data_IF_496826199654
#
_entry.id   IF_496826199654
#
_cell.length_a   1.000
_cell.length_b   1.000
_cell.length_c   1.000
_cell.angle_alpha   90.00
_cell.angle_beta   90.00
_cell.angle_gamma   90.00
#
_symmetry.space_group_name_H-M   'P 1'
#
loop_
_entity.id
_entity.type
_entity.pdbx_description
1 polymer ?
#
# COMPACT_ATOMS: atom_id res chain seq x y z
N UNK A 1 -30.55 -18.08 -13.57
CA UNK A 1 -30.47 -16.87 -13.37
C UNK A 1 -29.08 -16.61 -12.46
N UNK A 2 -28.25 -17.64 -12.38
CA UNK A 2 -26.79 -17.57 -12.10
C UNK A 2 -26.26 -17.00 -13.15
N UNK A 3 -26.56 -17.32 -14.58
CA UNK A 3 -25.01 -17.18 -15.59
C UNK A 3 -25.48 -16.14 -16.55
N UNK A 4 -26.38 -15.13 -16.59
CA UNK A 4 -26.17 -14.03 -16.74
C UNK A 4 -25.60 -13.12 -16.13
N UNK A 5 -24.93 -12.87 -14.90
CA UNK A 5 -23.77 -12.36 -13.99
C UNK A 5 -22.98 -12.65 -14.16
N UNK A 6 -22.71 -14.39 -14.57
CA UNK A 6 -21.17 -14.60 -14.89
C UNK A 6 -20.82 -14.45 -15.90
N UNK A 7 -21.80 -14.51 -17.67
CA UNK A 7 -21.39 -13.43 -18.57
C UNK A 7 -20.93 -12.07 -18.62
N UNK A 8 -21.10 -11.42 -17.65
CA UNK A 8 -21.58 -10.05 -17.95
C UNK A 8 -20.32 -9.83 -17.16
N UNK A 9 -19.44 -10.23 -16.35
CA UNK A 9 -18.37 -10.18 -15.21
C UNK A 9 -17.06 -10.75 -16.38
N UNK A 10 -17.15 -11.94 -17.04
CA UNK A 10 -16.08 -12.21 -17.45
C UNK A 10 -15.76 -10.94 -19.32
N UNK A 11 -17.01 -10.88 -19.69
CA UNK A 11 -16.85 -9.70 -21.08
C UNK A 11 -16.25 -7.99 -20.47
N UNK A 12 -16.57 -8.02 -18.96
CA UNK A 12 -16.05 -6.74 -17.90
C UNK A 12 -14.71 -6.75 -18.16
N UNK A 13 -13.70 -7.80 -17.93
CA UNK A 13 -12.12 -8.43 -18.00
C UNK A 13 -11.81 -8.01 -19.43
N UNK A 14 -12.23 -7.80 -20.55
CA UNK A 14 -11.65 -8.35 -21.50
C UNK A 14 -11.15 -6.74 -22.45
N UNK A 15 -12.29 -5.60 -21.34
CA UNK A 15 -12.25 -4.16 -21.95
C UNK A 15 -11.04 -3.23 -20.44
N UNK A 16 -10.45 -4.08 -19.99
CA UNK A 16 -10.13 -3.19 -19.31
C UNK A 16 -8.86 -2.50 -19.61
N UNK A 17 -8.96 -1.33 -19.45
CA UNK A 17 -7.98 0.07 -19.43
C UNK A 17 -6.99 0.64 -18.02
N UNK A 18 -6.05 1.40 -18.68
CA UNK A 18 -5.79 2.11 -17.91
C UNK A 18 -6.60 3.26 -16.83
N UNK A 19 -7.70 3.69 -17.14
CA UNK A 19 -8.62 4.47 -16.42
C UNK A 19 -9.44 3.56 -15.81
N UNK A 20 -9.40 2.55 -15.69
CA UNK A 20 -9.98 1.80 -14.47
C UNK A 20 -9.43 1.36 -13.41
N UNK A 21 -9.83 1.37 -11.83
CA UNK A 21 -9.71 1.65 -10.65
C UNK A 21 -9.79 -0.39 -10.31
N UNK A 22 -8.98 -0.93 -10.51
CA UNK A 22 -9.21 -2.56 -9.75
C UNK A 22 -8.06 -2.12 -8.04
N UNK A 23 -9.20 -3.23 -7.23
CA UNK A 23 -8.45 -3.51 -5.97
C UNK A 23 -8.81 -5.18 -5.56
N UNK A 24 -7.57 -6.09 -5.69
CA UNK A 24 -8.08 -7.49 -5.67
C UNK A 24 -7.67 -7.62 -3.73
N UNK A 25 -8.67 -8.11 -3.46
CA UNK A 25 -8.54 -8.64 -1.70
C UNK A 25 -9.12 -9.87 -1.75
N UNK A 26 -8.52 -10.61 -0.65
CA UNK A 26 -9.41 -11.83 -0.30
C UNK A 26 -10.48 -11.83 0.05
N UNK A 27 -10.91 -10.57 0.85
CA UNK A 27 -12.36 -10.39 1.04
C UNK A 27 -13.15 -10.00 0.12
N UNK A 28 -12.82 -9.18 -0.47
CA UNK A 28 -14.02 -8.95 -2.02
C UNK A 28 -12.64 -8.09 -3.07
N UNK A 29 -13.24 -8.01 -3.92
CA UNK A 29 -12.45 -7.52 -4.96
C UNK A 29 -13.67 -6.40 -5.85
N UNK A 30 -12.63 -5.40 -6.05
CA UNK A 30 -13.58 -4.36 -6.89
C UNK A 30 -12.83 -3.96 -8.26
N UNK A 31 -13.52 -3.63 -9.23
CA UNK A 31 -13.91 -3.03 -10.26
C UNK A 31 -14.35 -2.41 -10.54
N UNK A 32 -14.14 -0.64 -10.64
CA UNK A 32 -14.84 0.76 -10.79
C UNK A 32 -14.17 1.12 -11.87
N UNK A 33 -14.85 1.72 -13.09
CA UNK A 33 -15.32 2.04 -14.11
C UNK A 33 -15.87 3.11 -14.26
N UNK A 34 -15.18 4.29 -15.05
CA UNK A 34 -15.91 5.66 -15.40
C UNK A 34 -15.64 6.60 -13.80
N UNK A 35 -15.62 7.88 -14.49
CA UNK A 35 -15.32 9.06 -12.88
C UNK A 35 -16.26 10.12 -12.82
N UNK A 36 -17.69 9.62 -12.01
CA UNK A 36 -18.83 10.21 -11.86
C UNK A 36 -18.41 11.47 -11.07
N UNK A 37 -17.35 11.68 -9.98
CA UNK A 37 -17.14 12.71 -9.43
C UNK A 37 -15.60 12.60 -9.15
N UNK A 38 -14.60 13.65 -9.08
CA UNK A 38 -13.40 13.37 -8.74
C UNK A 38 -13.42 14.11 -7.28
N UNK A 39 -12.51 13.99 -6.81
CA UNK A 39 -12.31 14.24 -4.70
C UNK A 39 -10.74 14.19 -5.03
N UNK A 40 -10.06 15.58 -5.43
CA UNK A 40 -8.51 15.81 -5.28
C UNK A 40 -8.31 16.69 -4.65
N UNK A 41 -8.58 16.58 -3.17
CA UNK A 41 -8.48 17.22 -2.33
C UNK A 41 -7.68 17.43 -1.10
N UNK A 42 -6.82 17.60 -0.38
CA UNK A 42 -6.61 17.41 1.14
C UNK A 42 -7.25 16.62 1.88
N UNK A 43 -6.48 15.73 2.73
CA UNK A 43 -7.58 14.78 3.29
C UNK A 43 -6.76 14.90 5.01
N UNK A 44 -6.37 16.28 5.68
CA UNK A 44 -5.77 16.33 6.62
C UNK A 44 -6.63 16.22 7.79
N UNK A 45 -8.05 16.43 7.73
CA UNK A 45 -8.78 16.56 8.60
C UNK A 45 -9.80 15.42 8.37
N UNK A 46 -9.79 14.79 7.31
CA UNK A 46 -10.69 13.50 7.31
C UNK A 46 -11.44 12.07 8.01
N UNK A 47 -9.97 12.10 9.24
CA UNK A 47 -10.27 11.61 10.34
C UNK A 47 -10.72 11.95 11.42
N UNK A 48 -11.04 13.51 11.01
CA UNK A 48 -12.58 13.50 12.11
C UNK A 48 -14.19 13.37 10.92
N UNK A 49 -15.25 12.43 11.40
CA UNK A 49 -16.15 12.36 10.71
C UNK A 49 -16.88 13.29 10.68
N UNK A 50 -17.46 14.72 11.16
CA UNK A 50 -17.89 16.02 11.02
C UNK A 50 -17.11 16.66 9.63
N UNK A 51 -16.07 16.47 9.78
CA UNK A 51 -14.87 17.47 8.58
C UNK A 51 -15.74 17.83 7.67
N UNK A 52 -15.36 19.15 6.94
CA UNK A 52 -16.05 19.40 5.63
C UNK A 52 -15.78 18.34 4.59
N UNK A 53 -14.70 18.26 4.33
CA UNK A 53 -14.19 16.80 3.43
C UNK A 53 -14.92 15.23 3.50
N UNK A 54 -15.16 15.30 5.18
CA UNK A 54 -16.11 13.88 5.00
C UNK A 54 -17.82 14.13 4.75
N UNK A 55 -18.07 15.41 4.99
CA UNK A 55 -19.78 15.94 4.66
C UNK A 55 -19.64 16.18 3.18
N UNK A 56 -18.94 16.54 2.46
CA UNK A 56 -18.22 17.10 0.87
C UNK A 56 -18.52 15.01 0.35
N UNK A 57 -17.97 14.53 0.81
CA UNK A 57 -18.38 12.85 0.40
C UNK A 57 -19.21 12.42 0.39
N UNK A 58 -19.93 12.59 1.65
CA UNK A 58 -21.46 12.14 2.02
C UNK A 58 -22.52 12.92 1.10
N UNK A 59 -22.78 14.18 0.60
CA UNK A 59 -22.98 14.43 -0.46
C UNK A 59 -23.55 14.22 -1.68
N UNK A 60 -21.57 14.24 -2.14
CA UNK A 60 -21.52 13.73 -3.35
C UNK A 60 -22.33 12.04 -3.66
N UNK A 61 -22.15 11.05 -2.30
CA UNK A 61 -22.76 10.06 -2.10
C UNK A 61 -24.11 10.36 -2.30
N UNK A 62 -24.69 11.14 -2.07
CA UNK A 62 -26.26 11.61 -1.70
C UNK A 62 -26.87 11.99 -3.31
N UNK A 63 -25.80 12.49 -3.98
CA UNK A 63 -26.04 13.07 -5.21
C UNK A 63 -25.80 11.94 -6.98
N UNK A 64 -24.51 11.09 -6.10
CA UNK A 64 -24.56 9.68 -6.87
C UNK A 64 -25.92 8.65 -6.89
N UNK A 65 -26.40 8.80 -5.90
CA UNK A 65 -28.11 8.01 -5.47
C UNK A 65 -28.78 8.77 -6.40
N UNK A 66 -29.42 9.65 -6.35
CA UNK A 66 -30.33 10.60 -7.39
C UNK A 66 -30.16 10.58 -8.79
N UNK A 67 -28.85 10.27 -8.85
CA UNK A 67 -28.59 10.00 -10.60
C UNK A 67 -28.26 8.26 -10.99
N UNK A 68 -28.70 8.09 -10.19
CA UNK A 68 -28.65 6.73 -10.63
C UNK A 68 -27.96 5.67 -10.11
N UNK A 69 -27.05 5.79 -8.77
CA UNK A 69 -25.67 4.79 -8.86
C UNK A 69 -26.23 4.48 -7.38
N UNK A 70 -26.97 3.33 -7.57
CA UNK A 70 -27.39 2.72 -6.26
C UNK A 70 -26.81 3.20 -5.03
N UNK A 71 -25.66 1.80 -5.08
CA UNK A 71 -24.49 2.10 -3.91
C UNK A 71 -23.26 2.63 -4.22
N UNK A 72 -22.97 3.76 -3.84
CA UNK A 72 -22.10 4.90 -4.50
C UNK A 72 -20.76 4.43 -3.69
N UNK A 73 -19.60 4.19 -4.52
CA UNK A 73 -18.41 4.17 -3.47
C UNK A 73 -17.14 5.49 -3.59
N UNK A 74 -16.63 5.53 -2.80
CA UNK A 74 -15.24 6.51 -2.82
C UNK A 74 -14.11 5.27 -3.19
N UNK A 75 -13.30 5.53 -4.24
CA UNK A 75 -12.09 4.41 -4.33
C UNK A 75 -10.71 5.07 -4.92
N UNK A 76 -9.93 5.14 -4.64
CA UNK A 76 -9.06 5.61 -4.97
C UNK A 76 -7.64 5.51 -4.28
N UNK A 77 -6.52 6.53 -4.03
CA UNK A 77 -5.64 6.73 -3.40
C UNK A 77 -5.55 7.76 -2.47
N UNK A 78 -4.58 7.73 -1.40
CA UNK A 78 -4.05 8.81 -0.22
C UNK A 78 -2.90 9.16 -0.04
N UNK A 79 -2.00 10.11 -0.53
CA UNK A 79 -0.43 10.32 -0.38
C UNK A 79 -0.24 10.52 0.81
N UNK A 80 1.37 9.85 0.71
CA UNK A 80 1.66 9.92 2.15
C UNK A 80 1.30 11.12 2.96
N UNK A 81 1.65 12.71 2.61
CA UNK A 81 1.64 13.21 2.98
C UNK A 81 -0.15 13.76 2.26
N UNK A 82 -1.22 14.00 3.64
CA UNK A 82 -2.56 13.92 3.73
C UNK A 82 -2.94 15.53 3.21
N UNK A 83 -1.60 16.37 3.54
CA UNK A 83 -1.77 17.80 2.87
C UNK A 83 -1.56 17.97 1.41
N UNK A 84 -1.23 16.85 0.41
CA UNK A 84 -1.50 16.97 -0.83
C UNK A 84 -2.61 16.09 -1.01
N UNK A 85 -2.57 16.31 -2.21
CA UNK A 85 -4.03 16.50 -3.03
C UNK A 85 -4.46 14.72 -3.55
N UNK A 86 -5.51 14.40 -2.70
CA UNK A 86 -5.91 12.65 -2.87
C UNK A 86 -6.23 12.71 -4.44
N UNK A 87 -6.30 10.91 -5.04
CA UNK A 87 -6.64 10.27 -6.45
C UNK A 87 -7.56 9.77 -6.00
N UNK A 88 -8.82 10.10 -5.67
CA UNK A 88 -10.59 9.83 -4.96
C UNK A 88 -11.19 10.11 -6.11
N UNK A 89 -11.90 9.22 -6.18
CA UNK A 89 -13.34 9.61 -7.34
C UNK A 89 -14.47 7.94 -6.93
N UNK A 90 -15.36 8.76 -7.28
CA UNK A 90 -16.93 7.74 -6.92
C UNK A 90 -17.02 7.95 -8.94
N UNK A 91 -16.60 6.53 -9.08
CA UNK A 91 -17.26 6.05 -9.64
C UNK A 91 -18.34 5.83 -10.67
N UNK A 92 -18.62 6.04 -12.21
CA UNK A 92 -19.92 5.56 -12.74
C UNK A 92 -20.53 4.46 -12.32
N UNK A 93 -19.79 3.30 -12.63
CA UNK A 93 -20.37 1.91 -12.47
C UNK A 93 -19.13 1.03 -11.13
N UNK A 94 -19.57 0.22 -10.58
CA UNK A 94 -18.59 -0.98 -9.61
C UNK A 94 -19.25 -2.37 -9.44
N UNK A 95 -18.28 -3.10 -10.24
CA UNK A 95 -18.66 -4.73 -10.13
C UNK A 95 -17.82 -5.18 -8.85
N UNK A 96 -18.57 -5.56 -8.06
CA UNK A 96 -17.82 -6.46 -6.90
C UNK A 96 -17.55 -7.91 -7.35
N UNK A 97 -16.50 -8.75 -7.03
CA UNK A 97 -16.35 -9.85 -7.84
C UNK A 97 -15.63 -10.73 -6.88
N UNK A 98 -15.50 -12.17 -7.31
CA UNK A 98 -14.07 -13.11 -5.97
C UNK A 98 -13.02 -12.91 -6.78
N UNK A 99 -12.13 -12.93 -6.21
CA UNK A 99 -10.60 -12.59 -6.89
C UNK A 99 -10.52 -13.69 -7.77
N UNK A 100 -10.41 -14.78 -7.15
CA UNK A 100 -10.28 -16.15 -8.51
C UNK A 100 -11.11 -15.72 -9.98
N UNK A 101 -11.80 -14.78 -9.90
CA UNK A 101 -12.35 -14.56 -10.94
C UNK A 101 -11.95 -13.76 -11.92
N UNK A 102 -10.69 -12.78 -11.35
CA UNK A 102 -9.93 -12.18 -12.09
C UNK A 102 -8.88 -12.90 -13.29
N UNK A 103 -8.74 -12.69 -14.48
CA UNK A 103 -8.63 -13.28 -15.37
C UNK A 103 -7.01 -13.70 -15.10
N UNK A 104 -6.38 -15.00 -15.46
CA UNK A 104 -4.46 -14.90 -15.16
C UNK A 104 -4.38 -14.91 -16.73
N UNK A 105 -3.03 -14.84 -16.73
CA UNK A 105 -2.51 -13.78 -17.89
C UNK A 105 -2.58 -15.22 -19.24
N UNK A 106 -2.87 -14.50 -20.09
CA UNK A 106 -2.69 -15.47 -21.62
C UNK A 106 -1.44 -15.11 -22.02
N UNK A 107 -0.42 -13.89 -22.19
CA UNK A 107 0.80 -13.75 -22.77
C UNK A 107 1.76 -12.82 -21.62
N UNK A 108 2.97 -13.53 -21.72
CA UNK A 108 4.26 -12.95 -21.40
C UNK A 108 4.49 -12.17 -21.96
N UNK A 109 4.56 -10.89 -21.32
CA UNK A 109 4.87 -9.61 -22.02
C UNK A 109 6.42 -9.23 -21.44
N UNK A 110 7.41 -9.66 -22.14
CA UNK A 110 9.09 -9.03 -21.73
C UNK A 110 8.63 -8.12 -22.20
N UNK A 111 9.61 -6.95 -21.23
CA UNK A 111 9.72 -5.14 -21.50
C UNK A 111 11.25 -5.48 -21.78
N UNK A 112 11.95 -5.08 -22.42
CA UNK A 112 13.45 -4.54 -22.66
C UNK A 112 14.05 -3.39 -21.99
N UNK A 113 14.61 -3.62 -21.22
CA UNK A 113 14.98 -2.10 -20.12
C UNK A 113 16.16 -1.46 -21.25
N UNK A 114 15.69 0.07 -20.86
CA UNK A 114 16.23 0.66 -21.90
C UNK A 114 17.79 1.78 -21.01
N UNK A 115 17.26 1.97 -20.03
CA UNK A 115 17.67 3.09 -18.83
C UNK A 115 17.09 2.24 -17.56
N UNK A 116 18.30 2.44 -16.33
CA UNK A 116 17.47 2.28 -15.01
C UNK A 116 18.81 3.19 -14.23
N UNK A 117 17.86 4.01 -13.14
CA UNK A 117 18.11 4.92 -12.15
C UNK A 117 18.09 4.98 -11.06
N UNK A 118 18.89 5.04 -10.04
CA UNK A 118 18.39 4.73 -8.23
C UNK A 118 18.34 6.27 -8.13
N UNK A 119 17.83 6.39 -6.92
CA UNK A 119 17.85 7.13 -5.81
C UNK A 119 16.87 7.27 -4.59
N UNK A 120 17.95 7.73 -3.57
CA UNK A 120 19.66 7.84 -3.60
C UNK A 120 20.15 6.77 -4.42
N UNK A 121 21.51 7.07 -4.27
CA UNK A 121 22.64 6.36 -4.59
C UNK A 121 22.95 5.88 -3.44
N UNK A 122 23.84 4.30 -3.40
CA UNK A 122 24.25 3.76 -2.07
C UNK A 122 24.97 4.70 -1.09
N UNK A 123 25.68 5.09 -1.21
CA UNK A 123 26.69 6.12 -0.57
C UNK A 123 25.77 7.08 0.31
N UNK A 124 24.91 7.98 -0.38
CA UNK A 124 24.08 8.84 -0.25
C UNK A 124 23.04 8.20 0.70
N UNK A 125 22.59 6.94 0.22
CA UNK A 125 21.62 6.42 1.50
C UNK A 125 22.18 5.88 2.40
N UNK A 126 23.24 5.27 2.44
CA UNK A 126 24.04 4.91 3.71
C UNK A 126 24.36 6.74 4.51
N UNK A 127 24.37 7.40 4.27
CA UNK A 127 24.52 8.56 5.08
C UNK A 127 23.13 9.25 5.72
N UNK A 128 22.29 9.15 4.90
CA UNK A 128 21.02 9.36 5.32
C UNK A 128 20.36 8.40 6.62
N UNK A 129 21.04 6.58 6.77
CA UNK A 129 20.50 6.00 7.41
C UNK A 129 21.66 6.49 8.95
N UNK A 130 23.01 7.04 8.50
CA UNK A 130 23.78 7.48 9.69
C UNK A 130 23.24 8.46 10.37
N UNK A 131 23.09 9.41 9.64
CA UNK A 131 22.16 10.72 10.13
C UNK A 131 20.96 10.19 11.36
N UNK A 132 20.26 9.48 10.52
CA UNK A 132 18.66 9.37 11.21
C UNK A 132 19.17 8.45 12.55
N UNK A 133 19.99 7.25 12.74
CA UNK A 133 20.43 6.63 13.87
C UNK A 133 20.73 7.67 15.05
N UNK A 134 21.98 8.69 14.56
CA UNK A 134 22.19 9.94 15.38
C UNK A 134 21.57 10.29 16.04
N UNK A 135 20.27 10.61 15.36
CA UNK A 135 19.25 11.61 15.40
C UNK A 135 18.62 10.88 17.02
N UNK A 136 18.40 9.51 16.96
CA UNK A 136 17.75 8.29 17.44
C UNK A 136 18.98 8.62 18.84
N UNK A 137 20.32 8.24 18.63
CA UNK A 137 21.29 8.20 20.04
C UNK A 137 21.23 9.84 20.62
N UNK A 138 20.92 10.41 20.01
CA UNK A 138 20.54 11.66 20.71
C UNK A 138 18.82 12.35 20.98
N UNK A 139 18.19 11.33 21.47
CA UNK A 139 16.73 10.87 21.82
C UNK A 139 15.85 11.67 21.39
N UNK A 140 16.14 12.22 19.82
CA UNK A 140 14.89 13.01 19.18
C UNK A 140 13.83 12.09 18.33
N UNK A 141 14.58 10.99 18.22
CA UNK A 141 13.72 10.16 17.12
C UNK A 141 13.98 8.67 17.83
N UNK A 142 13.06 7.53 17.65
CA UNK A 142 12.96 6.58 18.13
C UNK A 142 12.85 5.46 17.02
N UNK A 143 11.77 5.57 15.74
CA UNK A 143 12.35 5.36 14.44
C UNK A 143 11.48 6.05 13.40
N UNK A 144 11.89 5.77 12.15
CA UNK A 144 12.45 6.29 11.17
C UNK A 144 12.31 5.39 9.60
N UNK A 145 11.30 5.64 8.90
CA UNK A 145 11.73 5.16 7.69
C UNK A 145 12.04 5.66 6.63
N UNK A 146 13.37 5.21 5.85
CA UNK A 146 13.65 6.35 4.74
C UNK A 146 13.34 5.19 3.38
N UNK A 147 13.27 6.03 2.45
CA UNK A 147 12.92 5.23 1.38
C UNK A 147 14.02 5.62 0.12
N UNK A 148 13.89 5.10 -0.94
CA UNK A 148 14.91 5.02 -2.35
C UNK A 148 13.96 5.02 -3.25
N UNK A 149 13.66 5.38 -4.34
CA UNK A 149 13.00 5.23 -5.72
C UNK A 149 14.33 4.20 -6.79
N UNK A 150 13.50 3.58 -7.97
CA UNK A 150 14.09 2.89 -8.69
C UNK A 150 13.41 3.60 -10.35
N UNK A 151 14.09 4.23 -11.08
CA UNK A 151 12.97 4.89 -12.09
C UNK A 151 13.62 3.97 -13.50
N UNK A 152 13.37 3.27 -14.50
CA UNK A 152 13.10 2.06 -14.93
C UNK A 152 12.87 2.76 -16.47
N UNK A 153 13.11 2.90 -17.54
CA UNK A 153 12.83 3.29 -19.17
C UNK A 153 12.91 1.75 -19.91
N UNK A 154 11.95 1.85 -20.43
CA UNK A 154 11.51 0.58 -21.19
C UNK A 154 11.87 0.62 -22.83
N UNK A 155 11.98 0.30 -23.95
CA UNK A 155 11.80 0.47 -24.94
C UNK A 155 10.30 0.58 -25.75
N UNK A 156 9.82 -0.20 -25.24
CA UNK A 156 8.12 -0.12 -25.49
C UNK A 156 7.41 0.29 -24.71
N UNK A 157 6.65 0.99 -24.69
CA UNK A 157 5.36 1.00 -23.52
C UNK A 157 4.77 0.02 -22.98
N UNK A 158 4.40 0.57 -21.57
CA UNK A 158 4.34 -0.28 -20.15
C UNK A 158 2.81 -0.49 -20.67
N UNK A 159 1.93 -2.23 -20.24
CA UNK A 159 0.90 -1.89 -19.89
C UNK A 159 0.41 -2.33 -18.33
N UNK A 160 -0.01 -1.44 -17.95
CA UNK A 160 -0.17 -1.13 -16.52
C UNK A 160 -1.18 -2.72 -15.85
N UNK A 161 -2.33 -2.45 -17.15
CA UNK A 161 -3.30 -3.93 -16.13
C UNK A 161 -2.52 -5.47 -16.60
N UNK A 162 -1.87 -5.24 -17.51
CA UNK A 162 -0.67 -6.81 -18.14
C UNK A 162 -0.08 -6.78 -16.51
N UNK A 163 0.74 -5.47 -16.67
CA UNK A 163 1.18 -5.93 -14.99
C UNK A 163 0.48 -6.23 -13.56
N UNK A 164 -0.65 -5.95 -13.60
CA UNK A 164 -1.34 -6.12 -12.27
C UNK A 164 -1.69 -7.54 -12.65
N UNK A 165 -2.05 -8.12 -13.89
CA UNK A 165 -2.48 -9.71 -14.08
C UNK A 165 -0.94 -10.36 -13.21
N UNK A 166 0.26 -9.77 -13.76
CA UNK A 166 1.56 -11.01 -13.61
C UNK A 166 1.30 -10.24 -11.94
N UNK A 167 1.38 -9.41 -11.08
CA UNK A 167 1.58 -8.90 -9.27
C UNK A 167 0.58 -10.00 -8.98
N UNK A 168 -0.93 -10.09 -9.31
CA UNK A 168 -1.98 -11.04 -8.68
C UNK A 168 -1.70 -12.48 -9.07
N UNK A 169 -0.83 -12.54 -10.22
CA UNK A 169 -0.13 -14.03 -9.82
C UNK A 169 0.95 -14.70 -9.50
N UNK A 170 1.96 -13.66 -9.30
CA UNK A 170 2.83 -13.72 -8.07
C UNK A 170 2.53 -13.59 -7.17
N UNK A 171 1.19 -12.67 -6.55
CA UNK A 171 1.48 -11.98 -4.85
C UNK A 171 0.08 -12.28 -4.92
N UNK A 172 -0.57 -13.58 -4.95
CA UNK A 172 -2.01 -13.98 -4.44
C UNK A 172 -2.97 -13.97 -3.30
N UNK A 173 -2.02 -13.47 -2.26
CA UNK A 173 -2.07 -13.33 -0.83
C UNK A 173 -1.85 -11.48 -0.12
N UNK A 174 -1.42 -11.18 -1.41
CA UNK A 174 -1.25 -9.17 -1.44
C UNK A 174 -2.51 -8.88 -1.65
N UNK A 175 -2.85 -7.16 -1.20
CA UNK A 175 -3.79 -6.65 -2.09
C UNK A 175 -3.02 -5.76 -3.14
N UNK A 176 -3.58 -6.71 -4.75
CA UNK A 176 -3.42 -5.88 -5.73
C UNK A 176 -3.84 -4.77 -6.05
N UNK A 177 -3.81 -3.94 -6.56
CA UNK A 177 -4.04 -2.55 -7.04
C UNK A 177 -3.91 -1.86 -8.26
N UNK A 178 -4.69 -1.07 -8.68
CA UNK A 178 -4.69 -0.31 -10.11
C UNK A 178 -5.15 0.69 -9.42
N UNK A 179 -4.98 1.97 -9.74
CA UNK A 179 -5.16 3.25 -9.44
C UNK A 179 -4.78 4.25 -11.04
N UNK A 180 -5.96 4.49 -11.22
CA UNK A 180 -5.61 5.47 -12.83
C UNK A 180 -5.41 6.85 -12.46
N UNK A 181 -4.02 7.40 -12.90
CA UNK A 181 -3.74 8.60 -12.79
C UNK A 181 -3.88 9.53 -13.95
N UNK A 182 -3.62 10.82 -13.81
CA UNK A 182 -3.93 11.90 -14.80
C UNK A 182 -2.76 11.27 -15.61
N UNK A 183 -1.58 10.54 -15.36
CA UNK A 183 -0.86 10.57 -16.10
C UNK A 183 -0.20 9.10 -16.12
N UNK A 184 -0.87 7.95 -16.28
CA UNK A 184 -0.58 6.61 -16.63
C UNK A 184 -1.51 5.80 -15.01
N UNK A 185 -0.62 5.08 -14.03
CA UNK A 185 -1.56 4.05 -13.29
C UNK A 185 -0.36 4.49 -11.73
N UNK A 186 -0.79 4.13 -10.94
CA UNK A 186 -0.34 3.63 -9.70
C UNK A 186 -0.92 1.93 -9.49
N UNK A 187 0.20 0.98 -9.49
CA UNK A 187 -0.16 -0.21 -9.36
C UNK A 187 0.79 -0.97 -8.46
N UNK A 188 0.48 -1.90 -7.70
CA UNK A 188 1.12 -2.60 -6.41
C UNK A 188 0.28 -3.72 -5.57
N UNK A 189 1.05 -4.15 -4.96
CA UNK A 189 0.90 -5.53 -4.54
C UNK A 189 1.12 -5.56 -3.05
N UNK A 190 0.46 -4.47 -2.32
CA UNK A 190 0.67 -4.23 -0.86
C UNK A 190 0.16 -5.70 -0.19
N UNK A 191 1.02 -6.41 1.00
CA UNK A 191 0.87 -7.17 2.17
C UNK A 191 0.16 -6.99 3.06
N UNK A 192 0.42 -5.01 3.59
CA UNK A 192 0.09 -4.54 4.75
C UNK A 192 -2.22 -3.96 4.68
N UNK A 193 -2.64 -4.22 5.59
CA UNK A 193 -4.09 -4.24 5.58
C UNK A 193 -3.89 -3.27 6.93
N UNK A 194 -4.30 -1.72 6.40
CA UNK A 194 -4.35 -0.34 7.57
C UNK A 194 -5.29 -0.46 8.07
N UNK A 195 -6.66 -0.97 7.54
CA UNK A 195 -7.93 -1.40 7.99
C UNK A 195 -8.91 -1.81 7.28
N UNK A 196 -9.54 -2.58 7.63
CA UNK A 196 -10.75 -3.22 7.14
C UNK A 196 -12.15 -2.59 8.08
N UNK A 197 -13.40 -1.94 7.79
CA UNK A 197 -14.69 -1.81 8.44
C UNK A 197 -15.67 -2.34 7.58
N UNK A 198 -15.82 -3.51 8.51
CA UNK A 198 -17.78 -4.24 8.31
C UNK A 198 -18.95 -3.61 8.95
N UNK A 199 -19.65 -3.10 9.21
CA UNK A 199 -20.84 -2.66 10.04
C UNK A 199 -19.32 -1.48 11.33
N UNK A 200 -19.79 -2.34 12.48
CA UNK A 200 -19.08 -1.75 13.73
C UNK A 200 -17.89 -2.18 13.92
N UNK A 201 -17.56 -3.15 13.02
CA UNK A 201 -16.20 -3.94 12.66
C UNK A 201 -15.28 -3.51 12.24
N UNK A 202 -13.86 -3.57 12.86
CA UNK A 202 -12.80 -2.90 12.15
C UNK A 202 -11.56 -4.24 12.59
N UNK A 203 -10.80 -4.40 11.45
CA UNK A 203 -9.96 -5.13 11.67
C UNK A 203 -8.76 -4.51 10.61
N UNK A 204 -7.77 -4.87 11.50
CA UNK A 204 -6.30 -3.98 10.56
C UNK A 204 -4.86 -5.36 10.74
N UNK A 205 -4.00 -5.07 10.11
CA UNK A 205 -2.96 -6.34 10.18
C UNK A 205 -1.20 -5.46 10.15
N UNK A 206 -0.79 -4.88 10.88
CA UNK A 206 0.32 -3.90 10.80
C UNK A 206 1.36 -4.94 10.07
N UNK A 207 2.08 -4.31 9.25
CA UNK A 207 3.61 -5.30 9.75
C UNK A 207 5.07 -4.86 9.65
N UNK A 208 5.79 -4.98 10.42
CA UNK A 208 7.22 -4.21 10.63
C UNK A 208 8.45 -5.19 10.72
N UNK A 209 9.01 -5.25 10.44
CA UNK A 209 10.06 -6.30 10.60
C UNK A 209 9.89 -7.16 10.05
N UNK A 210 11.30 -7.51 8.69
CA UNK A 210 11.29 -8.42 7.79
C UNK A 210 12.71 -9.42 7.95
N UNK A 211 12.38 -10.36 6.90
CA UNK A 211 13.24 -11.82 6.82
C UNK A 211 13.39 -11.78 5.65
N UNK A 212 14.51 -11.78 4.26
CA UNK A 212 14.34 -12.47 3.25
C UNK A 212 13.92 -14.03 2.97
N UNK A 213 13.32 -14.66 2.34
CA UNK A 213 13.04 -15.72 1.81
C UNK A 213 14.09 -16.59 1.20
N UNK A 214 14.21 -18.13 1.94
CA UNK A 214 14.94 -18.98 0.78
C UNK A 214 14.37 -19.48 0.14
N UNK A 215 14.88 -20.24 -0.71
CA UNK A 215 14.64 -21.24 -1.31
C UNK A 215 14.82 -23.08 -0.57
N UNK A 216 15.68 -23.31 -0.26
CA UNK A 216 16.27 -23.59 0.96
C UNK A 216 14.95 -24.18 2.35
N UNK A 217 14.12 -24.68 2.26
CA UNK A 217 13.29 -25.30 3.22
C UNK A 217 13.60 -24.64 4.73
N UNK A 218 14.86 -25.28 4.83
CA UNK A 218 15.54 -25.95 6.34
C UNK A 218 16.04 -24.10 6.62
N UNK A 219 16.90 -23.47 5.91
CA UNK A 219 17.34 -22.15 5.35
C UNK A 219 16.58 -21.04 5.95
N UNK A 220 15.28 -21.17 5.01
CA UNK A 220 13.72 -20.48 4.69
C UNK A 220 12.91 -20.81 6.87
N UNK A 221 12.87 -21.79 7.33
CA UNK A 221 12.31 -21.93 8.55
C UNK A 221 12.99 -21.26 9.38
N UNK A 222 15.38 -21.48 9.50
CA UNK A 222 15.47 -20.95 10.38
C UNK A 222 15.95 -19.24 9.99
N UNK A 223 15.35 -18.03 8.76
CA UNK A 223 15.24 -17.24 8.30
C UNK A 223 13.91 -16.48 9.34
N UNK A 224 12.86 -16.94 9.30
CA UNK A 224 11.78 -17.02 9.93
C UNK A 224 11.73 -17.16 11.25
N UNK A 225 12.14 -18.04 11.86
CA UNK A 225 12.55 -18.38 13.50
C UNK A 225 13.56 -16.85 13.67
N UNK A 226 14.62 -17.09 12.96
CA UNK A 226 15.47 -15.74 13.40
C UNK A 226 14.52 -14.10 13.62
N UNK A 227 14.10 -13.90 12.69
CA UNK A 227 12.88 -13.23 12.71
C UNK A 227 11.84 -12.98 13.73
N UNK A 228 11.34 -13.89 14.21
CA UNK A 228 10.33 -13.88 15.17
C UNK A 228 11.30 -13.87 16.53
N UNK A 229 12.43 -14.31 16.81
CA UNK A 229 13.71 -13.91 17.92
C UNK A 229 14.33 -12.72 17.97
N UNK A 230 14.30 -12.34 16.95
CA UNK A 230 14.84 -11.02 16.84
C UNK A 230 14.55 -9.49 17.64
N UNK A 231 15.34 -9.07 18.31
CA UNK A 231 15.16 -7.90 19.32
C UNK A 231 14.88 -6.51 18.90
N UNK A 232 15.77 -6.69 17.56
CA UNK A 232 15.30 -5.33 16.34
C UNK A 232 14.08 -4.65 16.03
N UNK A 233 14.00 -6.34 15.08
CA UNK A 233 12.83 -6.76 14.67
C UNK A 233 11.05 -6.28 15.67
N UNK A 234 11.31 -7.49 16.38
CA UNK A 234 10.16 -6.82 17.63
C UNK A 234 9.87 -5.49 17.74
N UNK A 235 11.06 -4.61 18.89
CA UNK A 235 11.05 -3.54 18.93
C UNK A 235 10.91 -2.48 17.76
N UNK A 236 10.57 -2.50 16.50
CA UNK A 236 10.16 -1.85 15.47
C UNK A 236 9.18 -1.85 15.31
N UNK A 237 8.34 -3.61 15.14
CA UNK A 237 7.30 -4.23 15.32
C UNK A 237 6.07 -3.15 16.44
N UNK A 238 6.94 -3.32 17.68
CA UNK A 238 6.25 -2.73 19.05
C UNK A 238 5.69 -1.54 18.93
N UNK A 239 6.57 -0.53 18.39
CA UNK A 239 6.24 0.63 18.14
C UNK A 239 5.41 1.26 16.93
N UNK A 240 5.12 0.32 16.24
CA UNK A 240 3.74 0.50 15.34
C UNK A 240 2.61 -0.47 15.95
N UNK A 241 2.45 -1.44 16.49
CA UNK A 241 1.23 -1.71 17.65
C UNK A 241 1.19 -0.95 18.79
N UNK A 242 2.15 -0.27 19.24
CA UNK A 242 1.75 0.85 20.46
C UNK A 242 1.06 1.87 19.90
N UNK A 243 1.54 2.55 18.73
CA UNK A 243 0.62 4.16 18.30
C UNK A 243 -0.81 3.29 18.25
N UNK A 244 -0.95 1.96 17.01
CA UNK A 244 -1.72 1.94 16.70
C UNK A 244 -3.43 1.55 17.92
N UNK A 245 -2.47 0.89 19.17
CA UNK A 245 -3.27 0.76 20.25
C UNK A 245 -3.99 2.16 20.87
N UNK A 246 -2.76 2.78 21.04
CA UNK A 246 -3.25 4.24 21.66
C UNK A 246 -3.63 4.85 20.92
N UNK A 247 -3.83 5.06 19.49
CA UNK A 247 -5.41 5.68 18.36
C UNK A 247 -6.61 4.69 18.71
N UNK A 248 -6.40 3.68 18.38
CA UNK A 248 -8.09 2.82 18.35
C UNK A 248 -8.68 2.40 20.08
N UNK A 249 -8.13 2.56 21.02
CA UNK A 249 -8.61 2.63 22.33
C UNK A 249 -9.62 3.65 22.67
N UNK A 250 -9.23 4.73 21.65
CA UNK A 250 -10.25 6.06 22.47
C UNK A 250 -11.55 5.81 21.31
N UNK A 251 -11.48 4.79 20.41
CA UNK A 251 -12.19 4.99 18.95
C UNK A 251 -13.04 3.26 19.35
N UNK A 252 -12.57 2.85 19.94
CA UNK A 252 -13.29 1.12 20.26
C UNK A 252 -13.91 1.34 21.64
N UNK A 253 -14.95 0.41 21.63
CA UNK A 253 -15.85 0.38 22.44
C UNK A 253 -14.95 -1.41 23.44
N UNK A 254 -14.71 -2.41 22.20
CA UNK A 254 -13.47 -3.60 22.10
C UNK A 254 -12.34 -3.06 21.77
N UNK A 255 -11.75 -3.63 22.18
CA UNK A 255 -10.16 -3.68 21.14
C UNK A 255 -9.30 -5.04 21.84
N UNK A 256 -9.50 -6.00 21.08
CA UNK A 256 -8.66 -6.76 20.90
C UNK A 256 -7.12 -6.74 19.97
N UNK A 257 -6.05 -6.75 20.70
CA UNK A 257 -4.77 -6.94 20.01
C UNK A 257 -3.92 -8.19 20.30
N UNK A 258 -3.11 -8.64 19.21
CA UNK A 258 -2.39 -10.35 19.57
C UNK A 258 -1.13 -9.35 20.53
N UNK A 259 -1.15 -10.27 22.09
CA UNK A 259 0.00 -10.31 22.60
C UNK A 259 1.69 -10.07 21.78
N UNK A 260 1.49 -11.72 20.85
CA UNK A 260 2.76 -11.69 20.37
C UNK A 260 2.50 -11.66 18.84
N UNK A 261 3.13 -11.13 18.43
CA UNK A 261 3.41 -11.07 16.20
C UNK A 261 3.66 -12.60 15.78
N UNK A 262 2.95 -12.82 14.90
CA UNK A 262 2.87 -13.77 13.79
C UNK A 262 3.75 -13.58 12.52
N UNK A 263 3.44 -14.27 11.94
CA UNK A 263 4.75 -14.18 10.67
C UNK A 263 3.92 -14.48 9.34
N UNK A 264 4.01 -13.50 8.73
CA UNK A 264 3.33 -13.75 7.31
C UNK A 264 4.05 -13.66 5.94
N UNK A 265 4.05 -14.51 4.88
CA UNK A 265 5.17 -14.90 3.94
C UNK A 265 4.39 -13.88 2.62
N UNK A 266 5.02 -13.00 2.09
CA UNK A 266 5.33 -12.55 0.24
C UNK A 266 6.03 -14.09 -0.40
N UNK A 267 6.06 -13.78 -1.47
CA UNK A 267 7.08 -14.35 -1.97
C UNK A 267 8.40 -14.61 -2.18
N UNK A 268 8.86 -13.10 -1.28
CA UNK A 268 10.42 -12.84 -1.22
C UNK A 268 10.86 -12.78 -0.23
N UNK A 269 10.07 -12.38 1.09
CA UNK A 269 9.80 -12.13 2.52
C UNK A 269 9.23 -12.40 3.65
N UNK A 270 9.44 -12.78 4.79
CA UNK A 270 8.76 -12.82 5.48
C UNK A 270 8.47 -11.71 6.88
N UNK A 271 7.22 -11.43 6.98
CA UNK A 271 6.88 -10.40 8.34
C UNK A 271 6.47 -10.79 9.20
N UNK A 272 6.81 -9.87 10.07
CA UNK A 272 5.80 -10.02 11.49
C UNK A 272 4.13 -9.00 11.64
N UNK A 273 3.44 -9.85 11.80
CA UNK A 273 2.39 -9.17 11.84
C UNK A 273 1.67 -9.54 12.97
N UNK A 274 0.76 -8.07 13.41
CA UNK A 274 -0.50 -7.99 15.00
C UNK A 274 -1.51 -8.05 14.03
N UNK A 275 -2.52 -9.01 14.30
CA UNK A 275 -4.06 -8.73 14.21
C UNK A 275 -4.41 -7.68 15.30
N UNK A 276 -5.16 -6.67 14.83
CA UNK A 276 -5.98 -5.92 15.03
C UNK A 276 -7.51 -6.08 15.14
N UNK A 277 -8.75 -6.43 16.28
CA UNK A 277 -9.38 -6.43 16.15
C UNK A 277 -10.39 -5.01 17.09
N UNK A 278 -11.20 -4.86 16.50
CA UNK A 278 -11.73 -3.55 17.32
C UNK A 278 -13.53 -3.36 16.57
N UNK A 279 -14.27 -3.13 18.02
CA UNK A 279 -15.68 -2.72 17.63
C UNK A 279 -15.94 -1.05 18.06
N UNK A 280 -16.05 -0.47 17.30
CA UNK A 280 -16.54 1.21 17.13
C UNK A 280 -17.33 1.20 18.17
N UNK A 281 -17.37 2.50 18.51
CA UNK A 281 -18.13 3.13 20.04
C UNK A 281 -19.12 4.02 19.00
N UNK A 282 -18.76 4.53 17.94
CA UNK A 282 -19.11 5.21 17.50
C UNK A 282 -19.99 5.24 16.00
N UNK A 283 -21.40 5.40 15.27
CA UNK A 283 -21.44 4.38 14.29
C UNK A 283 -21.29 5.50 12.90
N UNK A 284 -21.18 6.54 13.08
CA UNK A 284 -20.84 7.47 12.32
C UNK A 284 -19.23 7.38 11.99
N UNK A 285 -18.47 6.67 12.62
CA UNK A 285 -17.12 6.62 12.19
C UNK A 285 -17.31 5.52 10.95
N UNK A 286 -16.60 5.82 9.76
CA UNK A 286 -16.68 5.39 8.54
C UNK A 286 -14.98 4.89 8.24
N UNK A 287 -14.83 3.80 7.40
CA UNK A 287 -13.42 3.21 6.94
C UNK A 287 -12.48 4.06 6.64
N UNK A 288 -12.77 5.67 5.29
CA UNK A 288 -12.00 6.53 5.60
C UNK A 288 -11.60 6.89 6.86
N UNK A 289 -12.53 7.77 7.40
CA UNK A 289 -12.16 8.33 9.02
C UNK A 289 -11.11 7.00 9.87
N UNK A 290 -11.04 6.00 9.83
CA UNK A 290 -10.15 5.48 10.65
C UNK A 290 -9.36 4.90 9.80
N UNK A 291 -9.17 5.16 8.84
CA UNK A 291 -7.88 5.36 7.73
C UNK A 291 -6.87 6.45 7.65
N UNK A 292 -7.59 7.32 7.32
CA UNK A 292 -6.78 9.21 8.35
C UNK A 292 -6.88 8.98 9.40
N UNK A 293 -7.20 8.45 10.44
CA UNK A 293 -6.80 8.74 11.67
C UNK A 293 -5.38 7.75 11.76
N UNK A 294 -5.84 6.58 11.64
CA UNK A 294 -4.07 5.67 11.05
C UNK A 294 -3.04 5.77 10.91
N UNK A 295 -3.42 7.01 9.45
CA UNK A 295 -2.24 7.33 8.25
C UNK A 295 -1.43 8.36 8.65
N UNK A 296 -0.21 8.66 8.44
CA UNK A 296 0.90 7.30 8.41
C UNK A 296 1.00 6.69 9.67
N UNK A 297 1.36 5.26 9.50
CA UNK A 297 1.27 4.41 10.74
C UNK A 297 3.14 4.95 10.98
N UNK A 298 3.77 4.59 12.32
CA UNK A 298 5.48 4.31 12.30
C UNK A 298 6.05 3.29 11.26
N UNK A 299 5.05 2.11 10.83
CA UNK A 299 5.83 1.18 9.95
C UNK A 299 6.20 2.04 8.21
N UNK A 300 5.39 3.42 8.36
CA UNK A 300 5.80 3.97 6.63
C UNK A 300 6.46 5.62 7.05
N UNK A 301 6.68 6.05 8.09
CA UNK A 301 7.02 7.36 9.00
C UNK A 301 7.80 7.11 9.97
N UNK A 302 7.76 7.30 10.97
CA UNK A 302 8.67 7.18 12.42
C UNK A 302 7.69 7.49 13.36
N UNK A 303 8.34 7.50 14.28
CA UNK A 303 7.89 7.67 15.94
C UNK A 303 9.56 8.79 16.79
N UNK A 304 8.97 9.86 16.87
CA UNK A 304 7.37 10.90 16.59
C UNK A 304 7.23 11.06 15.80
N UNK A 305 5.92 11.00 15.15
CA UNK A 305 5.32 11.32 14.11
C UNK A 305 5.87 12.69 13.23
N UNK A 306 6.06 14.08 13.65
CA UNK A 306 6.25 15.04 13.44
C UNK A 306 7.73 15.01 13.15
N UNK A 307 8.33 14.80 13.80
CA UNK A 307 9.69 14.41 13.62
C UNK A 307 10.67 13.83 12.72
N UNK A 308 9.91 12.37 12.71
CA UNK A 308 10.33 11.58 11.52
C UNK A 308 9.61 11.94 10.25
N UNK A 309 8.59 12.81 10.48
CA UNK A 309 8.72 13.61 9.16
C UNK A 309 9.11 14.81 8.32
N UNK A 310 9.09 15.43 9.50
CA UNK A 310 10.48 16.41 9.18
C UNK A 310 11.83 16.40 8.24
N UNK A 311 12.29 15.03 8.92
CA UNK A 311 13.93 14.11 9.09
C UNK A 311 13.36 13.86 7.41
N UNK A 312 12.39 13.03 7.00
CA UNK A 312 12.14 12.59 5.73
C UNK A 312 12.47 13.52 5.06
N UNK A 313 11.52 14.47 5.13
CA UNK A 313 11.39 15.52 3.68
C UNK A 313 12.80 16.39 3.81
N UNK A 314 13.76 16.30 4.98
CA UNK A 314 15.20 16.48 4.97
C UNK A 314 16.03 15.95 4.13
N UNK A 315 15.69 14.67 4.24
CA UNK A 315 16.90 13.14 4.04
C UNK A 315 16.70 12.64 2.66
N UNK A 316 14.98 12.63 2.05
CA UNK A 316 14.96 12.14 1.16
C UNK A 316 14.60 13.38 -0.26
N UNK A 317 15.32 12.56 -1.27
CA UNK A 317 15.89 14.02 -2.01
C UNK A 317 14.71 13.40 -3.36
N UNK A 318 13.49 13.06 -3.21
CA UNK A 318 12.44 13.13 -3.74
C UNK A 318 10.77 12.78 -2.93
N UNK A 319 10.00 13.72 -3.60
CA UNK A 319 8.60 13.53 -2.95
C UNK A 319 8.28 11.83 -2.75
N UNK A 320 7.59 11.75 -2.20
CA UNK A 320 6.77 9.87 -1.73
C UNK A 320 5.47 10.07 -2.53
N UNK A 321 4.91 11.45 -3.08
CA UNK A 321 3.18 11.08 -3.45
C UNK A 321 2.31 10.25 -2.71
N UNK A 322 2.35 9.00 -3.66
CA UNK A 322 0.99 8.33 -3.62
C UNK A 322 2.27 7.22 -2.71
N UNK A 323 3.36 6.84 -2.81
CA UNK A 323 4.07 6.27 -2.37
C UNK A 323 4.14 6.18 -0.57
N UNK A 324 3.99 5.08 -0.03
CA UNK A 324 3.71 5.50 1.24
C UNK A 324 2.45 6.11 2.43
N UNK A 325 1.69 6.13 1.33
CA UNK A 325 0.04 6.65 1.17
C UNK A 325 -0.39 5.71 1.36
N UNK A 326 -1.66 5.21 1.41
CA UNK A 326 -3.02 4.33 1.37
C UNK A 326 -4.16 4.07 0.29
N UNK A 327 -4.19 3.13 -0.10
CA UNK A 327 -5.00 2.88 -1.41
C UNK A 327 -6.37 1.97 -0.74
N UNK A 328 -7.45 2.55 -1.39
CA UNK A 328 -9.01 1.87 -0.85
C UNK A 328 -10.03 2.00 -1.65
N UNK A 329 -11.02 1.92 -0.65
CA UNK A 329 -11.94 1.83 -1.18
C UNK A 329 -13.00 2.27 0.15
N UNK A 330 -14.43 3.14 -0.06
CA UNK A 330 -15.06 3.40 0.96
C UNK A 330 -16.70 3.07 0.83
N UNK A 331 -17.62 2.66 1.38
CA UNK A 331 -19.00 2.91 0.91
C UNK A 331 -19.80 3.69 1.70
N UNK A 332 -21.22 4.17 0.99
CA UNK A 332 -22.46 4.96 1.22
C UNK A 332 -22.59 4.24 3.19
N UNK A 333 -22.23 3.20 3.08
CA UNK A 333 -22.16 2.67 4.90
C UNK A 333 -21.36 3.10 5.55
N UNK A 334 -20.54 3.29 4.70
CA UNK A 334 -19.14 3.46 5.76
C UNK A 334 -18.35 2.28 5.80
N UNK A 335 -18.66 0.75 5.29
CA UNK A 335 -17.82 0.03 5.09
C UNK A 335 -16.68 0.77 3.99
N UNK A 336 -15.69 -0.44 3.87
CA UNK A 336 -14.13 0.18 3.23
C UNK A 336 -13.13 -1.30 3.69
N UNK A 337 -12.50 -1.07 2.77
CA UNK A 337 -10.64 -1.53 2.96
C UNK A 337 -10.02 -0.78 2.61
N UNK A 338 -8.78 -0.25 3.23
CA UNK A 338 -7.61 0.53 3.19
C UNK A 338 -6.29 -0.35 3.39
N UNK A 339 -5.54 -0.20 2.59
CA UNK A 339 -4.27 -0.89 2.61
C UNK A 339 -3.23 0.05 1.97
N UNK A 340 -2.04 -0.07 3.14
CA UNK A 340 -0.71 0.59 3.13
C UNK A 340 -0.14 0.59 1.53
N UNK A 341 0.20 1.94 0.55
CA UNK A 341 0.75 1.79 -0.39
C UNK A 341 2.04 2.03 -0.83
N UNK A 342 2.80 0.01 -0.72
CA UNK A 342 3.83 -0.28 -0.61
C UNK A 342 4.34 -1.31 -2.08
N UNK A 343 4.74 -1.81 -1.92
CA UNK A 343 5.58 -2.88 -3.32
C UNK A 343 4.65 -2.58 -4.53
N UNK A 344 5.06 -1.24 -4.83
CA UNK A 344 4.15 -0.24 -6.14
C UNK A 344 5.01 0.33 -6.93
N UNK A 345 4.25 0.70 -7.61
CA UNK A 345 5.22 1.77 -9.03
C UNK A 345 4.06 2.63 -9.87
N UNK A 346 4.29 4.26 -10.14
CA UNK A 346 4.04 4.21 -11.02
C UNK A 346 4.36 4.19 -12.38
N UNK A 347 3.14 3.98 -13.27
CA UNK A 347 3.56 3.55 -14.96
C UNK A 347 3.12 4.72 -15.46
N UNK A 348 3.81 5.11 -16.56
CA UNK A 348 3.23 6.21 -17.63
C UNK A 348 4.01 6.01 -18.73
N UNK A 349 3.32 5.74 -19.47
CA UNK A 349 4.40 4.94 -20.86
C UNK A 349 4.93 4.15 -20.84
N UNK A 350 6.45 4.49 -21.27
CA UNK A 350 7.80 3.44 -21.87
C UNK A 350 8.33 3.56 -19.92
N UNK A 351 7.93 4.40 -19.08
CA UNK A 351 8.64 4.85 -17.77
C UNK A 351 7.78 3.85 -16.09
N UNK A 352 8.60 3.70 -15.40
CA UNK A 352 8.36 3.17 -13.78
C UNK A 352 9.19 3.64 -13.19
N UNK A 353 8.35 4.09 -12.20
CA UNK A 353 8.89 4.38 -10.87
C UNK A 353 8.51 3.53 -9.91
N UNK A 354 9.53 2.84 -9.59
CA UNK A 354 9.33 1.95 -8.40
C UNK A 354 9.74 2.57 -7.21
N UNK A 355 9.17 2.27 -5.66
CA UNK A 355 9.60 2.55 -4.49
C UNK A 355 10.20 2.00 -3.39
N UNK A 356 10.81 1.65 -2.89
CA UNK A 356 11.05 1.03 -1.77
C UNK A 356 11.90 1.50 -0.05
N UNK A 357 11.09 1.56 1.00
CA UNK A 357 11.87 2.29 2.29
C UNK A 357 12.28 0.56 2.95
N UNK A 358 13.06 1.32 4.14
CA UNK A 358 13.47 0.36 5.12
C UNK A 358 13.04 1.08 6.77
N UNK A 359 12.91 0.01 7.49
CA UNK A 359 12.26 0.67 8.84
C UNK A 359 14.30 1.32 9.52
N UNK A 360 14.54 2.17 10.29
CA UNK A 360 15.62 2.47 10.49
C UNK A 360 15.35 2.53 12.14
N UNK A 361 15.96 2.04 12.81
CA UNK A 361 15.94 2.34 14.78
C UNK A 361 17.52 2.06 14.93
N UNK A 362 17.64 2.70 16.18
CA UNK A 362 19.00 2.63 16.59
C UNK A 362 20.30 1.85 16.16
N UNK A 363 19.96 0.46 16.36
CA UNK A 363 20.61 -0.86 15.84
C UNK A 363 21.06 -1.04 14.25
N UNK A 364 20.24 -0.21 13.77
CA UNK A 364 20.14 -0.24 11.99
C UNK A 364 21.66 0.01 11.03
N UNK A 365 22.13 -0.76 10.46
CA UNK A 365 23.44 -0.61 10.19
C UNK A 365 23.00 0.04 8.04
N UNK A 366 23.53 0.77 7.64
CA UNK A 366 23.29 1.49 6.41
C UNK A 366 23.32 0.19 5.04
N UNK A 367 24.56 -0.81 5.38
CA UNK A 367 23.95 -1.97 4.51
C UNK A 367 23.05 -2.67 4.29
N UNK A 368 22.77 -3.31 5.61
CA UNK A 368 21.93 -4.22 5.35
C UNK A 368 20.55 -3.40 5.41
N UNK A 369 19.83 -2.36 5.84
CA UNK A 369 18.86 -0.93 5.02
C UNK A 369 18.58 -1.03 3.50
N UNK A 370 19.98 -1.09 2.89
CA UNK A 370 19.92 -1.04 1.65
C UNK A 370 19.44 -2.31 0.81
N UNK A 371 20.35 -3.64 1.69
CA UNK A 371 19.74 -4.59 1.22
C UNK A 371 18.21 -5.36 1.03
N UNK A 372 17.85 -4.25 2.04
CA UNK A 372 16.45 -5.22 2.53
C UNK A 372 15.36 -4.30 1.69
N UNK A 373 16.19 -3.00 1.10
CA UNK A 373 15.14 -2.07 0.11
C UNK A 373 15.25 -2.87 -1.07
N UNK A 374 16.72 -3.23 -1.26
CA UNK A 374 16.94 -4.29 -2.88
C UNK A 374 16.05 -5.37 -3.04
N UNK A 375 15.73 -6.21 -1.65
CA UNK A 375 14.45 -7.33 -2.11
C UNK A 375 12.98 -6.69 -1.90
N UNK A 376 12.77 -5.37 -1.47
CA UNK A 376 11.55 -4.73 -1.61
C UNK A 376 10.95 -4.68 -3.34
N UNK A 377 11.92 -3.98 -3.94
CA UNK A 377 11.98 -3.69 -4.93
C UNK A 377 11.94 -5.10 -5.70
N UNK A 378 12.37 -6.24 -5.68
CA UNK A 378 12.09 -7.62 -6.49
C UNK A 378 10.78 -7.81 -6.55
N UNK A 379 9.71 -7.19 -5.42
CA UNK A 379 8.78 -7.62 -5.69
C UNK A 379 7.63 -7.06 -6.96
N UNK A 380 8.37 -5.92 -7.11
CA UNK A 380 7.71 -5.48 -9.03
C UNK A 380 8.52 -5.73 -9.81
N UNK A 381 9.78 -5.97 -9.38
CA UNK A 381 11.06 -6.10 -10.67
C UNK A 381 10.56 -7.65 -11.39
N UNK A 382 10.37 -8.53 -10.51
CA UNK A 382 9.90 -9.92 -11.25
C UNK A 382 8.58 -9.56 -12.23
N UNK A 383 7.55 -9.11 -11.93
CA UNK A 383 6.21 -8.43 -12.41
C UNK A 383 6.40 -8.00 -13.84
N UNK A 384 7.72 -7.35 -14.12
CA UNK A 384 8.18 -6.49 -15.13
C UNK A 384 8.58 -7.87 -16.45
N UNK A 385 9.19 -8.91 -15.67
CA UNK A 385 9.86 -9.83 -16.47
C UNK A 385 11.10 -9.23 -17.53
N UNK A 386 11.73 -8.71 -16.99
CA UNK A 386 12.84 -7.51 -17.71
C UNK A 386 13.18 -8.69 -18.69
N UNK A 387 13.56 -8.81 -20.16
CA UNK A 387 14.70 -9.67 -20.74
C UNK A 387 16.00 -8.84 -20.30
N UNK A 388 17.42 -9.19 -20.16
CA UNK A 388 18.72 -8.71 -19.92
C UNK A 388 18.50 -8.66 -21.38
N UNK A 389 18.70 -7.44 -22.08
CA UNK A 389 19.97 -7.83 -23.42
C UNK A 389 20.91 -8.02 -23.54
N UNK A 390 21.55 -8.88 -23.79
CA UNK A 390 23.46 -9.64 -24.06
C UNK A 390 23.97 -8.10 -24.09
N UNK A 391 24.49 -7.44 -23.24
CA UNK A 391 25.72 -6.31 -23.43
C UNK A 391 26.07 -6.66 -24.16
N UNK A 392 26.64 -6.29 -25.52
CA UNK A 392 27.33 -6.31 -26.81
C UNK A 392 28.38 -6.35 -25.59
N UNK A 393 29.79 -7.24 -26.17
CA UNK A 393 30.89 -7.08 -25.93
C UNK A 393 31.73 -6.30 -26.36
#
# INVERSE_FOLDING_TARGET
VPDLYRNTLLTGFNDLNNKDFLFLSSSKSLLAQGQYAIVSKPLDDAANPDSLIQQEIRQLFQQAKRDGIENPVLVGAIPFDKQQNAALFVPEQCNWFQRKQFPTLISNSTYTEKRRTQWPDKAHFSQMVNTAVDAMRNHRLDKIVLSRLLDIETHQPLDSIQLLRHLNQQNSWSYNFHVPLQNGALIGASPELLVRKQGNTIFSQPLAGSAKRSENQQEDYKLRQALIQSVKDNYEHRLVTDMMRNVLESRCQKLHISEMPSTISTPVLWHLATDIEGELKAPQENALSIACLLHPTPALCGTPYQTAKNLIEELEPFKRNLFGGIVGWCDEKGNGEWVVTIRCGEVNGSRVRLFAGAGIVPDSKPESEWQETEVKFSTMMRAFEFSQEACPA
#
